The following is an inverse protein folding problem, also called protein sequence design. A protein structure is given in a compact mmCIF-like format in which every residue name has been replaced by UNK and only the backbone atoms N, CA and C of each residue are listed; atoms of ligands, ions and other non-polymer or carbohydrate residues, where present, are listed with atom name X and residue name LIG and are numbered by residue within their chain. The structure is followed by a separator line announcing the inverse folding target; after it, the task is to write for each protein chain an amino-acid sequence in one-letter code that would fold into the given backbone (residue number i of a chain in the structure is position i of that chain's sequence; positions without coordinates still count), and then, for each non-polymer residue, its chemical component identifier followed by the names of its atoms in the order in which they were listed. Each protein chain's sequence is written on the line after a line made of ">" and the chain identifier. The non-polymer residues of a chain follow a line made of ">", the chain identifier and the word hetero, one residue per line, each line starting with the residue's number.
data_IF_092014392256
#
_entry.id   IF_092014392256
#
_cell.length_a   1.000
_cell.length_b   1.000
_cell.length_c   1.000
_cell.angle_alpha   90.00
_cell.angle_beta   90.00
_cell.angle_gamma   90.00
#
_symmetry.space_group_name_H-M   'P 1'
#
loop_
_entity.id
_entity.type
_entity.pdbx_description
1 polymer ?
#
# COMPACT_ATOMS: atom_id res chain seq x y z
N UNK A 1 4.86 -17.96 1.74
CA UNK A 1 5.41 -17.52 3.23
C UNK A 1 4.81 -15.78 3.45
N UNK A 2 3.67 -16.15 4.46
CA UNK A 2 3.04 -14.63 4.37
C UNK A 2 3.71 -14.08 5.31
N UNK A 3 4.23 -13.02 4.76
CA UNK A 3 4.89 -11.66 6.19
C UNK A 3 3.51 -10.86 6.56
N UNK A 4 3.03 -10.90 7.76
CA UNK A 4 2.19 -10.57 8.13
C UNK A 4 2.47 -9.38 8.47
N UNK A 5 2.12 -8.28 8.22
CA UNK A 5 1.93 -6.67 8.23
C UNK A 5 1.22 -6.46 9.42
N UNK A 6 0.76 -7.15 10.00
CA UNK A 6 -0.74 -6.49 10.61
C UNK A 6 -0.66 -5.53 11.98
N UNK A 7 1.02 -5.47 12.33
CA UNK A 7 1.80 -4.62 13.43
C UNK A 7 1.27 -3.24 12.69
N UNK A 8 1.50 -2.84 11.39
CA UNK A 8 1.60 -1.65 10.72
C UNK A 8 -0.25 -1.71 10.24
N UNK A 9 -1.54 -1.92 10.28
CA UNK A 9 -2.62 -2.14 10.45
C UNK A 9 -3.21 -0.60 11.00
N UNK A 10 -4.14 0.08 10.26
CA UNK A 10 -4.90 0.85 11.06
C UNK A 10 -5.27 0.66 12.36
N UNK A 11 -6.02 -0.92 12.52
CA UNK A 11 -6.50 -1.40 14.03
C UNK A 11 -5.45 -1.44 14.33
N UNK A 12 -4.25 -2.00 14.46
CA UNK A 12 -2.89 -2.23 15.08
C UNK A 12 -2.57 -0.84 15.78
N UNK A 13 -2.25 0.14 14.71
CA UNK A 13 -2.09 1.64 15.27
C UNK A 13 -3.62 1.95 16.13
N UNK A 14 -4.58 2.36 16.16
CA UNK A 14 -5.55 2.58 16.44
C UNK A 14 -5.27 2.16 18.18
N UNK A 15 -5.44 0.65 18.58
CA UNK A 15 -5.20 0.28 19.77
C UNK A 15 -3.78 0.61 20.20
N UNK A 16 -2.58 0.65 20.03
CA UNK A 16 -1.48 1.69 20.39
C UNK A 16 -1.38 3.01 20.74
N UNK A 17 -2.56 4.14 20.02
CA UNK A 17 -2.67 5.42 20.12
C UNK A 17 -3.67 5.34 21.36
N UNK A 18 -4.57 4.32 21.19
CA UNK A 18 -5.55 4.57 22.21
C UNK A 18 -4.99 4.18 23.88
N UNK A 19 -3.85 3.68 23.93
CA UNK A 19 -3.19 3.37 25.08
C UNK A 19 -1.81 3.83 25.09
N UNK A 20 -1.64 5.29 24.69
CA UNK A 20 -0.37 5.98 24.29
C UNK A 20 0.87 5.43 24.61
N UNK A 21 1.19 4.00 23.75
CA UNK A 21 2.16 3.36 23.63
C UNK A 21 2.60 3.67 22.22
N UNK A 22 2.33 4.45 21.53
CA UNK A 22 2.30 5.15 20.21
C UNK A 22 4.00 5.83 20.00
N UNK A 23 4.61 6.37 20.57
CA UNK A 23 5.91 6.83 20.71
C UNK A 23 6.93 6.10 20.66
N UNK A 24 7.32 4.78 20.17
CA UNK A 24 8.28 4.06 20.17
C UNK A 24 8.46 4.40 18.18
N UNK A 25 7.41 4.26 17.84
CA UNK A 25 7.76 4.01 16.28
C UNK A 25 7.32 5.38 15.54
N UNK A 26 8.88 5.68 15.14
CA UNK A 26 8.89 7.41 13.92
C UNK A 26 7.91 7.13 12.84
N UNK A 27 7.00 7.29 12.75
CA UNK A 27 5.84 7.73 11.35
C UNK A 27 6.95 7.67 10.40
N UNK A 28 7.18 6.55 9.71
CA UNK A 28 8.06 6.28 7.95
C UNK A 28 7.94 7.97 7.84
N UNK A 29 6.56 8.92 7.58
CA UNK A 29 6.46 9.58 7.04
C UNK A 29 5.52 10.87 7.93
N UNK A 30 6.56 11.62 8.62
CA UNK A 30 5.86 13.19 9.23
C UNK A 30 4.90 13.74 8.16
N UNK A 31 3.81 14.00 8.43
CA UNK A 31 2.62 14.51 7.44
C UNK A 31 3.14 15.94 7.09
N UNK A 32 3.65 16.21 6.62
CA UNK A 32 4.20 17.33 5.94
C UNK A 32 2.95 17.98 4.66
N UNK A 33 2.33 18.90 5.63
CA UNK A 33 1.48 19.80 4.67
C UNK A 33 -0.05 19.06 4.79
N UNK A 34 -1.34 19.26 4.22
CA UNK A 34 -2.61 19.39 4.49
C UNK A 34 -3.26 18.14 4.08
N UNK A 35 -3.32 17.26 5.37
CA UNK A 35 -3.50 15.68 5.46
C UNK A 35 -5.13 15.52 4.78
N UNK A 36 -6.00 16.71 4.78
CA UNK A 36 -7.37 16.53 4.22
C UNK A 36 -7.35 16.63 2.23
N UNK A 37 -6.10 17.48 2.05
CA UNK A 37 -6.12 17.54 0.64
C UNK A 37 -5.53 16.11 0.33
N UNK A 38 -4.39 15.66 0.85
CA UNK A 38 -3.88 13.89 0.42
C UNK A 38 -4.96 13.03 0.65
N UNK A 39 -5.94 13.24 1.22
CA UNK A 39 -6.99 11.73 1.33
C UNK A 39 -7.90 12.22 -0.09
N UNK A 40 -7.84 13.09 -0.16
CA UNK A 40 -8.84 12.89 -1.20
C UNK A 40 -8.09 12.72 -2.95
N UNK A 41 -6.91 13.21 -2.71
CA UNK A 41 -5.87 12.83 -4.01
C UNK A 41 -5.65 11.72 -3.87
N UNK A 42 -5.66 10.85 -2.82
CA UNK A 42 -5.31 9.41 -2.85
C UNK A 42 -6.54 9.00 -3.10
N UNK A 43 -7.85 8.91 -2.98
CA UNK A 43 -9.28 8.53 -3.46
C UNK A 43 -9.28 8.70 -4.95
N UNK A 44 -8.94 9.86 -5.34
CA UNK A 44 -8.82 9.90 -7.11
C UNK A 44 -7.95 8.97 -7.46
N UNK A 45 -6.18 9.06 -7.49
CA UNK A 45 -5.30 8.11 -8.12
C UNK A 45 -6.03 6.90 -7.54
N UNK A 46 -6.46 6.32 -6.35
CA UNK A 46 -6.99 4.94 -6.31
C UNK A 46 -8.10 4.50 -7.78
N UNK A 47 -9.36 5.54 -7.45
CA UNK A 47 -9.87 5.86 -8.82
C UNK A 47 -9.83 5.64 -10.31
N UNK A 48 -8.68 5.97 -10.29
CA UNK A 48 -7.94 5.78 -11.84
C UNK A 48 -7.49 4.87 -12.10
N UNK A 49 -6.93 3.96 -11.07
CA UNK A 49 -6.22 2.52 -10.75
C UNK A 49 -7.13 1.38 -11.19
N UNK A 50 -8.19 1.72 -10.27
CA UNK A 50 -9.37 0.60 -10.55
C UNK A 50 -10.20 0.67 -11.69
N UNK A 51 -10.47 1.70 -12.60
CA UNK A 51 -10.87 2.47 -13.70
C UNK A 51 -9.98 1.49 -14.72
N UNK A 52 -8.53 1.42 -14.75
CA UNK A 52 -7.86 0.66 -15.68
C UNK A 52 -7.48 -0.66 -15.74
N UNK A 53 -7.91 -1.33 -16.51
CA UNK A 53 -7.69 -2.45 -16.36
C UNK A 53 -6.44 -3.39 -16.72
N UNK A 54 -5.54 -3.77 -16.12
CA UNK A 54 -4.35 -3.80 -16.24
C UNK A 54 -3.93 -5.44 -17.43
N UNK A 55 -5.17 -5.92 -17.85
CA UNK A 55 -4.90 -7.05 -18.59
C UNK A 55 -5.86 -6.97 -19.77
N UNK A 56 -5.65 -5.57 -20.47
CA UNK A 56 -6.01 -5.24 -21.39
C UNK A 56 -4.70 -4.43 -22.02
N UNK A 57 -4.48 -4.90 -23.04
CA UNK A 57 -3.09 -4.32 -23.48
C UNK A 57 -3.94 -3.00 -24.22
N UNK A 58 -3.75 -1.57 -23.70
CA UNK A 58 -3.25 -0.72 -24.35
C UNK A 58 -3.17 -0.20 -25.83
N UNK A 59 -2.11 -1.10 -26.87
CA UNK A 59 -2.35 -1.08 -28.18
C UNK A 59 -3.10 -1.47 -28.64
N UNK A 60 -3.70 -2.50 -28.45
CA UNK A 60 -4.43 -3.85 -29.32
C UNK A 60 -5.89 -4.11 -28.96
N UNK A 61 -5.85 -3.51 -27.40
CA UNK A 61 -7.17 -4.34 -26.79
C UNK A 61 -7.45 -5.57 -26.64
N UNK A 62 -6.84 -6.39 -26.96
CA UNK A 62 -6.58 -7.82 -26.41
C UNK A 62 -6.40 -8.20 -24.86
N UNK A 63 -6.94 -9.25 -24.67
CA UNK A 63 -7.19 -9.60 -23.23
C UNK A 63 -5.63 -10.22 -23.14
N UNK A 64 -5.18 -10.00 -21.88
CA UNK A 64 -3.66 -10.61 -21.32
C UNK A 64 -3.85 -11.50 -19.96
N UNK A 65 -2.91 -12.00 -19.40
CA UNK A 65 -2.79 -12.65 -18.46
C UNK A 65 -2.10 -12.90 -17.86
N UNK A 66 -1.91 -13.32 -16.42
CA UNK A 66 -0.62 -13.00 -15.57
C UNK A 66 0.14 -14.78 -15.98
N UNK A 67 1.61 -14.39 -16.43
CA UNK A 67 2.19 -15.72 -16.47
C UNK A 67 3.32 -16.17 -15.65
N UNK A 68 3.57 -14.87 -15.01
CA UNK A 68 4.74 -15.75 -13.74
C UNK A 68 4.51 -14.16 -12.78
N UNK A 69 5.01 -14.22 -11.48
CA UNK A 69 5.30 -13.61 -10.32
C UNK A 69 6.94 -13.56 -10.18
N UNK A 70 7.71 -12.14 -10.23
CA UNK A 70 9.06 -12.53 -10.17
C UNK A 70 8.90 -12.24 -8.67
N UNK A 71 9.41 -13.17 -8.12
CA UNK A 71 9.84 -12.89 -6.35
C UNK A 71 11.66 -12.46 -6.03
N UNK A 72 11.70 -11.27 -5.57
CA UNK A 72 13.36 -11.20 -5.17
C UNK A 72 13.70 -12.15 -3.80
N UNK A 73 14.92 -12.26 -4.41
CA UNK A 73 15.25 -13.79 -3.13
C UNK A 73 16.34 -13.09 -2.19
N UNK A 74 16.54 -11.89 -2.34
CA UNK A 74 18.01 -11.60 -1.96
C UNK A 74 17.77 -10.78 -0.59
N UNK A 75 16.71 -11.30 0.23
CA UNK A 75 16.38 -10.56 1.34
C UNK A 75 16.40 -11.87 2.38
N UNK A 76 16.97 -12.84 2.08
CA UNK A 76 17.01 -13.93 3.20
C UNK A 76 18.47 -14.64 3.43
N UNK A 77 19.17 -13.44 3.55
CA UNK A 77 20.90 -13.59 4.05
C UNK A 77 20.61 -12.86 5.55
N UNK A 78 20.99 -13.85 6.46
CA UNK A 78 21.35 -13.96 7.70
C UNK A 78 20.27 -13.36 8.91
#
# INVERSE_FOLDING_TARGET
>A
MVRYYGYYSNVARGKRKATETDDAIPCILEPAGNVKAFRKSWARLIQKIYQFDPLVCPHCKGIMRIISFIEDRSEYGR
#
